data_IF_481292913250
#
_entry.id   IF_481292913250
#
_cell.length_a   1.000
_cell.length_b   1.000
_cell.length_c   1.000
_cell.angle_alpha   90.00
_cell.angle_beta   90.00
_cell.angle_gamma   90.00
#
_symmetry.space_group_name_H-M   'P 1'
#
loop_
_entity.id
_entity.type
_entity.pdbx_description
1 polymer ?
#
# COMPACT_ATOMS: atom_id res chain seq x y z
N UNK A 1 46.48 -24.82 17.48
CA UNK A 1 46.20 -23.61 16.98
C UNK A 1 44.80 -23.31 16.26
N UNK A 2 43.82 -22.62 17.53
CA UNK A 2 42.19 -22.27 16.90
C UNK A 2 42.42 -21.40 15.27
N UNK A 3 41.69 -21.68 14.36
CA UNK A 3 42.05 -20.30 12.91
C UNK A 3 41.57 -19.16 13.54
N UNK A 4 42.16 -18.48 13.92
CA UNK A 4 42.11 -16.96 13.88
C UNK A 4 40.97 -16.95 12.60
N UNK A 5 39.43 -16.40 13.81
CA UNK A 5 38.76 -16.13 13.29
C UNK A 5 39.11 -14.60 12.59
N UNK A 6 38.84 -14.62 10.82
CA UNK A 6 38.90 -13.06 10.36
C UNK A 6 37.77 -12.43 10.81
N UNK A 7 38.05 -11.41 11.87
CA UNK A 7 37.05 -10.73 11.38
C UNK A 7 36.14 -10.23 10.85
N UNK A 8 34.86 -10.79 10.28
CA UNK A 8 34.10 -9.81 8.92
C UNK A 8 33.96 -8.79 8.75
N UNK A 9 34.02 -8.34 7.56
CA UNK A 9 34.02 -7.38 7.04
C UNK A 9 33.07 -5.83 7.44
N UNK A 10 33.39 -4.89 8.02
CA UNK A 10 32.27 -4.59 8.72
C UNK A 10 31.21 -3.83 7.96
N UNK A 11 29.95 -4.14 8.00
CA UNK A 11 28.54 -3.38 7.26
C UNK A 11 28.35 -2.35 7.70
N UNK A 12 28.23 -0.99 6.80
CA UNK A 12 28.14 0.36 7.25
C UNK A 12 26.61 -0.05 6.46
N UNK A 13 25.84 0.63 7.54
CA UNK A 13 24.31 0.81 7.12
C UNK A 13 24.40 2.70 7.10
N UNK A 14 24.11 3.32 6.02
CA UNK A 14 23.99 4.39 5.63
C UNK A 14 22.78 5.45 6.59
N UNK A 15 22.85 6.35 7.02
CA UNK A 15 21.50 6.66 8.06
C UNK A 15 20.72 7.37 7.67
N UNK A 16 20.61 7.68 6.09
CA UNK A 16 19.60 7.98 4.99
C UNK A 16 18.79 6.68 4.68
N UNK A 17 19.22 5.23 5.05
CA UNK A 17 18.58 4.24 5.24
C UNK A 17 17.61 4.23 6.32
N UNK A 18 17.41 4.86 7.46
CA UNK A 18 17.09 4.82 8.60
C UNK A 18 15.34 5.32 8.45
N UNK A 19 14.76 5.29 9.58
CA UNK A 19 14.09 6.35 9.64
C UNK A 19 14.03 6.59 10.97
N UNK A 20 13.20 7.85 11.63
CA UNK A 20 12.99 8.89 12.76
C UNK A 20 11.40 8.46 13.37
N UNK A 21 11.32 8.14 14.77
CA UNK A 21 10.57 7.90 15.49
C UNK A 21 10.88 8.34 16.80
N UNK A 22 9.26 9.20 17.40
CA UNK A 22 8.10 8.80 16.36
C UNK A 22 8.41 10.11 15.60
N UNK A 23 7.51 9.84 14.45
CA UNK A 23 7.30 10.78 13.26
C UNK A 23 6.45 10.28 12.55
N UNK A 24 5.01 11.27 12.97
CA UNK A 24 4.00 11.16 12.59
C UNK A 24 3.71 11.31 11.14
N UNK A 25 4.80 12.31 10.66
CA UNK A 25 4.62 13.20 9.28
C UNK A 25 5.50 12.03 7.90
N UNK A 26 6.06 11.36 8.76
CA UNK A 26 7.03 10.15 8.05
C UNK A 26 8.10 11.10 7.34
N UNK A 27 8.61 12.05 8.16
CA UNK A 27 9.82 12.78 7.06
C UNK A 27 11.58 11.95 7.38
N UNK A 28 11.61 11.41 6.06
CA UNK A 28 12.91 10.85 5.51
C UNK A 28 14.00 11.76 5.82
N UNK A 29 15.16 11.02 6.26
CA UNK A 29 16.65 11.32 6.25
C UNK A 29 16.60 11.55 4.39
N UNK A 30 17.47 12.57 3.89
CA UNK A 30 17.43 12.59 2.32
C UNK A 30 18.56 11.58 2.10
N UNK A 31 18.45 11.31 0.91
CA UNK A 31 19.80 10.26 -0.19
C UNK A 31 20.63 11.03 -0.27
N UNK A 32 21.94 11.38 -0.48
CA UNK A 32 23.08 10.37 0.35
C UNK A 32 23.53 11.55 1.72
N UNK A 33 22.84 12.35 2.86
CA UNK A 33 22.60 13.08 3.53
C UNK A 33 22.97 12.52 5.06
N UNK A 34 24.27 13.50 5.14
CA UNK A 34 24.21 12.67 6.92
C UNK A 34 23.39 13.58 7.53
N UNK A 35 23.41 12.68 9.16
CA UNK A 35 22.40 14.07 9.90
C UNK A 35 23.07 14.67 11.04
N UNK A 36 22.55 16.00 10.77
CA UNK A 36 23.62 16.32 12.30
C UNK A 36 22.82 17.19 13.30
N UNK A 37 21.72 16.67 13.56
CA UNK A 37 21.48 16.74 14.93
C UNK A 37 19.74 15.41 14.83
N UNK A 38 19.67 14.88 16.18
CA UNK A 38 18.27 14.56 16.17
C UNK A 38 17.69 15.01 17.40
N UNK A 39 16.63 15.15 17.31
CA UNK A 39 15.49 16.23 18.03
C UNK A 39 15.52 15.08 19.35
N UNK A 40 15.45 16.00 20.93
CA UNK A 40 14.86 15.19 22.00
C UNK A 40 13.84 13.87 22.00
N UNK A 41 13.74 12.98 22.42
CA UNK A 41 12.72 12.07 22.48
C UNK A 41 12.46 11.09 21.35
N UNK A 42 13.43 11.93 20.03
CA UNK A 42 13.42 10.64 18.72
C UNK A 42 14.72 9.42 18.99
N UNK A 43 14.16 8.87 18.17
CA UNK A 43 15.43 7.52 17.89
C UNK A 43 15.22 7.30 16.26
N UNK A 44 16.36 6.94 16.30
CA UNK A 44 16.87 6.90 14.65
C UNK A 44 16.88 5.39 14.74
N UNK A 45 16.28 4.48 13.62
CA UNK A 45 16.02 3.16 13.68
C UNK A 45 15.98 2.64 12.27
N UNK A 46 17.11 1.51 12.25
CA UNK A 46 17.36 0.84 10.83
C UNK A 46 16.93 -0.56 11.58
N UNK A 47 16.40 -1.05 10.01
CA UNK A 47 16.14 -2.77 10.18
C UNK A 47 17.11 -3.33 9.58
N UNK A 48 17.55 -4.79 9.81
CA UNK A 48 18.23 -5.54 9.51
C UNK A 48 17.68 -6.86 9.87
N UNK A 49 17.72 -7.60 8.58
CA UNK A 49 17.23 -9.61 8.28
C UNK A 49 19.10 -10.01 8.52
N UNK A 50 18.76 -10.51 9.45
CA UNK A 50 19.77 -11.87 9.58
C UNK A 50 19.45 -12.99 9.20
N UNK A 51 19.79 -13.66 8.10
CA UNK A 51 20.14 -15.13 7.91
C UNK A 51 20.40 -16.30 8.55
N UNK A 52 21.16 -16.30 9.47
CA UNK A 52 22.20 -17.01 9.89
C UNK A 52 22.56 -16.70 11.85
N UNK A 53 22.57 -17.72 12.55
CA UNK A 53 23.05 -17.44 14.01
C UNK A 53 24.20 -16.76 13.97
N UNK A 54 24.20 -15.68 14.89
CA UNK A 54 25.68 -14.86 15.17
C UNK A 54 25.48 -13.78 15.96
N UNK A 55 26.16 -13.01 16.70
CA UNK A 55 26.19 -12.28 17.26
C UNK A 55 27.11 -10.80 16.78
N UNK A 56 26.24 -9.82 16.80
CA UNK A 56 26.96 -8.40 16.21
C UNK A 56 26.58 -7.14 16.83
N UNK A 57 27.95 -6.42 17.54
CA UNK A 57 27.85 -4.98 17.70
C UNK A 57 27.41 -4.14 16.69
N UNK A 58 26.40 -2.79 17.33
CA UNK A 58 26.45 -1.69 16.23
C UNK A 58 26.82 -0.39 16.85
N UNK A 59 27.85 0.56 16.10
CA UNK A 59 28.13 1.66 16.53
C UNK A 59 28.33 2.59 15.52
N UNK A 60 28.15 3.77 16.25
CA UNK A 60 27.65 5.17 15.29
C UNK A 60 29.00 5.38 14.23
N UNK A 61 28.43 5.75 13.44
CA UNK A 61 29.74 6.11 12.25
C UNK A 61 29.46 7.76 11.84
N UNK A 62 30.72 8.82 12.54
CA UNK A 62 32.11 9.01 13.31
C UNK A 62 31.05 8.23 14.71
N UNK A 63 31.91 8.04 15.48
CA UNK A 63 31.68 7.35 16.83
C UNK A 63 30.63 8.62 17.88
N UNK A 64 29.53 8.68 18.09
CA UNK A 64 28.83 9.48 19.09
C UNK A 64 29.12 9.15 20.68
N UNK A 65 29.96 9.84 20.91
CA UNK A 65 30.08 9.11 22.69
C UNK A 65 28.79 9.68 23.71
N UNK A 66 27.67 10.80 23.44
CA UNK A 66 26.79 10.67 24.03
C UNK A 66 25.20 9.79 23.49
N UNK A 67 25.55 8.94 22.81
CA UNK A 67 24.37 8.15 21.94
C UNK A 67 24.55 6.66 22.26
N UNK A 68 23.88 6.28 23.22
CA UNK A 68 23.19 4.80 22.84
C UNK A 68 22.48 4.36 21.95
N UNK A 69 23.28 2.76 21.72
CA UNK A 69 22.31 2.13 21.11
C UNK A 69 22.30 0.38 21.21
N UNK A 70 21.01 0.19 20.54
CA UNK A 70 20.64 -1.21 21.20
C UNK A 70 20.00 -1.45 19.62
N UNK A 71 20.21 -2.91 20.27
CA UNK A 71 19.69 -3.90 19.42
C UNK A 71 18.60 -5.36 19.76
N UNK A 72 17.40 -4.88 19.06
CA UNK A 72 16.32 -5.73 19.01
C UNK A 72 15.71 -6.59 18.28
N UNK A 73 15.15 -7.75 18.56
CA UNK A 73 15.07 -8.96 17.52
C UNK A 73 15.04 -10.02 17.96
N UNK A 74 15.14 -11.06 17.03
CA UNK A 74 15.45 -12.68 17.29
C UNK A 74 17.03 -12.82 16.94
N UNK A 75 17.30 -13.79 17.06
CA UNK A 75 18.86 -14.35 16.67
C UNK A 75 18.89 -14.25 15.09
N UNK A 76 18.26 -14.71 14.65
CA UNK A 76 17.51 -14.91 13.14
C UNK A 76 16.60 -14.14 12.81
N UNK A 77 16.62 -13.29 11.75
CA UNK A 77 15.51 -12.50 11.18
C UNK A 77 15.52 -11.27 11.24
N UNK A 78 14.24 -10.64 11.04
CA UNK A 78 14.40 -8.99 11.45
C UNK A 78 15.10 -8.49 12.79
N UNK A 79 15.83 -7.64 12.86
CA UNK A 79 16.43 -7.29 13.77
C UNK A 79 15.96 -5.43 13.48
N UNK A 80 16.06 -4.81 14.53
CA UNK A 80 15.90 -3.43 14.81
C UNK A 80 16.95 -2.56 15.80
N UNK A 81 17.72 -1.88 15.07
CA UNK A 81 19.09 -1.03 15.63
C UNK A 81 18.25 -0.14 16.11
N UNK A 82 17.88 0.83 16.97
CA UNK A 82 17.56 1.64 17.53
C UNK A 82 19.11 2.85 18.08
N UNK A 83 19.37 4.03 17.43
CA UNK A 83 20.18 4.35 18.38
C UNK A 83 19.12 6.22 18.96
N UNK A 84 19.43 6.40 19.89
CA UNK A 84 18.85 7.86 20.87
C UNK A 84 20.07 8.45 21.69
N UNK A 85 19.82 9.84 21.91
CA UNK A 85 20.59 10.89 22.65
C UNK A 85 21.55 11.72 21.39
N UNK A 86 22.25 12.87 22.13
CA UNK A 86 22.16 13.77 20.99
C UNK A 86 23.22 13.07 20.32
N UNK A 87 23.44 14.00 19.28
CA UNK A 87 24.79 14.22 17.92
C UNK A 87 25.41 14.92 18.37
N UNK A 88 26.93 14.91 17.98
CA UNK A 88 28.22 15.70 18.27
C UNK A 88 28.57 15.92 17.17
N UNK A 89 28.50 15.10 16.19
CA UNK A 89 29.16 15.47 14.95
C UNK A 89 27.84 14.58 13.99
N UNK A 90 28.13 15.07 12.66
CA UNK A 90 27.03 14.86 11.47
C UNK A 90 27.16 13.24 11.30
N UNK A 91 26.29 12.45 11.83
CA UNK A 91 26.40 10.86 11.99
C UNK A 91 26.23 10.09 10.11
N UNK A 92 27.06 9.84 9.52
CA UNK A 92 26.55 9.00 8.06
C UNK A 92 26.18 7.98 8.16
N UNK A 93 26.21 7.22 10.17
CA UNK A 93 25.63 5.59 9.76
C UNK A 93 25.87 4.74 11.12
N UNK A 94 25.48 3.70 10.80
CA UNK A 94 26.12 2.95 11.61
C UNK A 94 26.35 1.57 11.26
N UNK A 95 27.77 1.29 12.08
CA UNK A 95 28.71 0.11 11.47
C UNK A 95 28.24 -1.15 12.50
N UNK A 96 27.84 -2.24 11.62
CA UNK A 96 27.65 -3.84 12.30
C UNK A 96 29.38 -4.53 12.04
N UNK A 97 29.31 -5.25 13.07
CA UNK A 97 30.59 -6.17 13.41
C UNK A 97 30.19 -7.24 14.07
N UNK A 98 30.94 -8.58 13.08
CA UNK A 98 30.74 -10.06 14.05
C UNK A 98 30.12 -10.55 13.58
N UNK A 99 29.55 -11.60 13.92
CA UNK A 99 29.01 -12.94 12.97
C UNK A 99 27.80 -12.77 12.57
N UNK A 100 27.52 -12.60 11.03
CA UNK A 100 25.97 -12.61 10.79
C UNK A 100 25.89 -11.10 10.06
N UNK A 101 26.71 -10.43 10.46
CA UNK A 101 26.57 -8.69 10.08
C UNK A 101 27.09 -8.13 8.16
N UNK A 102 27.97 -9.87 7.91
CA UNK A 102 28.26 -9.56 6.67
C UNK A 102 27.46 -10.09 5.37
N UNK A 103 26.43 -10.61 5.99
CA UNK A 103 25.26 -10.58 5.14
C UNK A 103 24.00 -10.11 5.94
N UNK A 104 24.18 -8.96 6.38
CA UNK A 104 22.74 -8.10 7.17
C UNK A 104 22.06 -8.00 5.62
N UNK A 105 20.79 -8.16 6.04
CA UNK A 105 19.79 -7.42 4.45
C UNK A 105 19.39 -6.45 4.83
N UNK A 106 18.89 -5.27 4.22
CA UNK A 106 18.62 -4.18 4.72
C UNK A 106 18.32 -3.13 3.37
N UNK A 107 17.47 -2.22 3.53
CA UNK A 107 16.86 -1.03 2.63
C UNK A 107 18.44 -0.48 2.29
N UNK A 108 18.53 -0.82 1.16
CA UNK A 108 19.92 0.07 0.18
C UNK A 108 19.46 1.16 -0.46
N UNK A 109 18.04 1.50 -0.61
CA UNK A 109 17.61 2.33 -2.07
C UNK A 109 16.96 3.76 -1.13
N UNK A 110 17.03 4.68 -1.96
CA UNK A 110 16.80 6.07 -1.09
C UNK A 110 15.26 6.23 -1.14
N UNK A 111 14.66 5.55 -2.11
CA UNK A 111 12.76 5.06 -1.77
C UNK A 111 12.97 4.28 -0.45
N UNK A 112 12.61 4.35 0.67
CA UNK A 112 11.85 3.47 2.18
C UNK A 112 10.54 3.45 1.70
N UNK A 113 9.35 3.80 0.81
CA UNK A 113 8.33 3.22 0.84
C UNK A 113 8.02 1.38 0.82
N UNK A 114 6.51 1.83 1.17
CA UNK A 114 6.48 -0.29 1.14
C UNK A 114 6.08 -0.72 -0.50
N UNK A 115 6.23 -1.87 -0.76
CA UNK A 115 5.82 -2.25 -2.29
C UNK A 115 4.15 -2.10 -1.99
N UNK A 116 3.90 -1.92 -3.08
CA UNK A 116 2.11 -2.23 -3.72
C UNK A 116 1.73 -3.31 -3.86
N UNK A 117 1.21 -3.95 -2.98
CA UNK A 117 0.74 -5.52 -2.69
C UNK A 117 -0.66 -5.52 -3.60
N UNK A 118 -1.21 -6.55 -4.64
CA UNK A 118 -2.29 -6.87 -4.76
C UNK A 118 -3.20 -8.15 -5.00
N UNK A 119 -4.43 -8.42 -5.04
CA UNK A 119 -5.08 -9.44 -4.73
C UNK A 119 -6.01 -9.28 -6.11
N UNK A 120 -5.90 -10.13 -7.29
CA UNK A 120 -6.67 -10.48 -8.45
C UNK A 120 -8.01 -11.64 -8.82
N UNK A 121 -9.20 -10.95 -9.08
CA UNK A 121 -10.03 -11.85 -9.13
C UNK A 121 -10.79 -11.92 -10.59
N UNK A 122 -10.43 -12.79 -11.18
CA UNK A 122 -10.28 -13.29 -12.77
C UNK A 122 -11.36 -13.70 -12.52
N UNK A 123 -12.50 -14.31 -11.79
CA UNK A 123 -13.90 -15.03 -11.67
C UNK A 123 -14.86 -13.96 -11.99
N UNK A 124 -14.18 -12.86 -11.46
CA UNK A 124 -15.56 -11.85 -11.85
C UNK A 124 -15.19 -10.95 -12.74
N UNK A 125 -14.32 -11.20 -14.12
CA UNK A 125 -14.49 -10.91 -15.17
C UNK A 125 -16.19 -10.76 -16.34
N UNK A 126 -15.92 -9.57 -16.81
CA UNK A 126 -17.68 -9.71 -17.29
C UNK A 126 -18.34 -8.80 -16.87
N UNK A 127 -18.50 -8.80 -15.07
CA UNK A 127 -19.54 -8.01 -14.58
C UNK A 127 -20.01 -6.96 -14.60
N UNK A 128 -21.05 -6.84 -14.84
CA UNK A 128 -21.47 -5.24 -14.51
C UNK A 128 -21.55 -4.82 -13.55
N UNK A 129 -21.93 -5.58 -12.29
CA UNK A 129 -22.21 -5.07 -10.62
C UNK A 129 -20.83 -5.54 -10.27
N UNK A 130 -19.86 -4.92 -9.40
CA UNK A 130 -18.90 -5.49 -8.28
C UNK A 130 -19.36 -5.04 -7.10
N UNK A 131 -19.12 -5.76 -5.65
CA UNK A 131 -19.44 -5.19 -4.55
C UNK A 131 -17.93 -5.62 -3.39
N UNK A 132 -17.82 -4.98 -2.90
CA UNK A 132 -16.40 -5.53 -1.94
C UNK A 132 -16.65 -5.14 -0.93
N UNK A 133 -16.70 -5.74 0.24
CA UNK A 133 -16.36 -5.12 1.92
C UNK A 133 -14.82 -5.12 2.25
N UNK A 134 -14.46 -3.75 2.99
CA UNK A 134 -12.82 -3.88 3.20
C UNK A 134 -12.59 -3.39 4.79
N UNK A 135 -12.21 -3.65 5.36
CA UNK A 135 -11.64 -3.58 7.00
C UNK A 135 -10.24 -2.83 7.46
N UNK A 136 -10.06 -1.66 7.24
CA UNK A 136 -8.47 -1.41 7.96
C UNK A 136 -7.79 -2.19 8.77
N UNK A 137 -6.72 -2.35 9.18
CA UNK A 137 -6.36 -3.48 10.56
C UNK A 137 -5.00 -2.58 10.63
N UNK A 138 -4.57 -1.42 10.34
CA UNK A 138 -3.69 -0.29 10.21
C UNK A 138 -3.99 0.76 9.66
N UNK A 139 -3.76 1.85 10.20
CA UNK A 139 -4.05 3.11 9.62
C UNK A 139 -2.64 4.13 9.44
N UNK A 140 -1.51 3.84 8.95
CA UNK A 140 -0.28 4.44 8.77
C UNK A 140 -0.76 5.47 7.66
N UNK A 141 -0.02 6.87 7.97
CA UNK A 141 -0.43 7.94 6.93
C UNK A 141 0.08 7.17 5.56
N UNK A 142 -0.17 7.82 4.39
CA UNK A 142 -0.22 7.85 3.02
C UNK A 142 -0.24 6.41 2.60
N UNK A 143 -1.08 5.36 3.06
CA UNK A 143 -1.73 4.66 3.31
C UNK A 143 -3.24 4.29 2.30
N UNK A 144 -3.02 3.50 0.99
CA UNK A 144 -4.51 3.29 0.35
C UNK A 144 -4.82 2.19 0.42
N UNK A 145 -5.70 1.65 0.63
CA UNK A 145 -7.03 0.45 0.73
C UNK A 145 -7.52 0.44 -0.65
N UNK A 146 -6.97 0.42 -1.55
CA UNK A 146 -8.09 0.04 -2.77
C UNK A 146 -8.92 -1.19 -2.95
N UNK A 147 -9.85 -0.96 -2.03
CA UNK A 147 -11.40 -2.29 -2.47
C UNK A 147 -11.56 -2.57 -4.03
N UNK A 148 -11.89 -1.80 -4.58
CA UNK A 148 -12.29 -2.37 -6.25
C UNK A 148 -11.91 -1.92 -7.27
N UNK A 149 -10.42 -2.49 -7.61
CA UNK A 149 -9.82 -1.65 -9.06
C UNK A 149 -10.51 -2.65 -10.20
N UNK A 150 -10.48 -2.16 -11.12
CA UNK A 150 -10.74 -2.30 -12.64
C UNK A 150 -10.00 -1.97 -13.61
N UNK A 151 -9.96 -2.39 -14.98
CA UNK A 151 -8.84 -2.70 -16.11
C UNK A 151 -8.67 -0.38 -16.19
N UNK A 152 -9.73 0.27 -15.86
CA UNK A 152 -10.21 1.40 -16.29
C UNK A 152 -10.13 2.58 -14.72
N UNK A 153 -10.49 1.83 -13.80
CA UNK A 153 -10.30 2.62 -12.84
C UNK A 153 -9.74 2.13 -11.44
N UNK A 154 -10.44 2.84 -10.07
CA UNK A 154 -10.29 2.31 -8.81
C UNK A 154 -11.24 3.22 -7.79
N UNK A 155 -11.48 2.70 -7.01
CA UNK A 155 -12.57 2.66 -5.41
C UNK A 155 -12.07 1.99 -4.63
N UNK A 156 -11.85 3.03 -3.45
CA UNK A 156 -11.25 2.60 -1.73
C UNK A 156 -11.15 3.93 -0.95
N UNK A 157 -10.35 3.33 -0.28
CA UNK A 157 -10.06 4.97 1.04
C UNK A 157 -8.71 4.75 1.25
N UNK A 158 -8.32 6.23 1.67
CA UNK A 158 -6.99 6.76 2.09
C UNK A 158 -6.90 7.42 3.58
N UNK A 159 -6.15 7.53 4.14
CA UNK A 159 -4.91 7.74 5.32
C UNK A 159 -4.32 8.99 4.40
N UNK A 160 -4.86 10.27 4.42
CA UNK A 160 -4.07 11.70 3.64
C UNK A 160 -2.97 12.19 4.76
N UNK A 161 -3.53 12.02 6.02
CA UNK A 161 -2.84 13.17 6.63
C UNK A 161 -3.15 12.20 8.12
N UNK A 162 -2.32 13.13 9.44
CA UNK A 162 -3.50 12.88 10.87
C UNK A 162 -4.48 13.40 11.26
N UNK A 163 -4.99 14.02 10.17
CA UNK A 163 -6.26 14.75 10.18
C UNK A 163 -7.29 14.41 9.41
N UNK A 164 -7.15 14.08 8.37
CA UNK A 164 -7.43 14.22 6.95
C UNK A 164 -7.54 12.34 6.84
N UNK A 165 -8.86 11.49 6.47
CA UNK A 165 -9.30 10.12 5.63
C UNK A 165 -10.27 10.67 4.58
N UNK A 166 -10.21 9.82 3.35
CA UNK A 166 -10.74 9.98 2.50
C UNK A 166 -11.25 8.62 1.56
N UNK A 167 -12.41 8.67 1.51
CA UNK A 167 -13.07 7.85 0.17
C UNK A 167 -13.02 8.18 -1.07
N UNK A 168 -12.02 7.78 -2.16
CA UNK A 168 -11.57 7.85 -3.63
C UNK A 168 -11.98 7.09 -5.07
N UNK A 169 -12.94 7.61 -5.65
CA UNK A 169 -13.14 6.75 -6.87
C UNK A 169 -12.48 7.88 -8.30
N UNK A 170 -11.68 6.71 -8.99
CA UNK A 170 -10.96 7.41 -9.83
C UNK A 170 -11.53 6.58 -11.61
N UNK A 171 -11.08 6.99 -12.59
CA UNK A 171 -11.45 6.36 -14.07
C UNK A 171 -10.64 6.96 -14.67
N UNK A 172 -9.38 6.16 -15.32
CA UNK A 172 -8.41 6.77 -16.07
C UNK A 172 -9.28 7.67 -17.46
N UNK A 173 -8.36 8.06 -18.08
CA UNK A 173 -8.45 7.97 -19.67
C UNK A 173 -8.20 7.51 -20.33
N UNK A 174 -8.60 7.52 -22.28
CA UNK A 174 -8.40 6.45 -22.73
C UNK A 174 -7.01 7.26 -23.33
N UNK A 175 -5.86 6.36 -24.21
CA UNK A 175 -4.99 6.79 -24.69
C UNK A 175 -3.69 6.24 -23.78
N UNK A 176 -2.99 7.02 -24.46
CA UNK A 176 -1.26 7.12 -23.25
C UNK A 176 -0.90 7.75 -22.45
N UNK A 177 -1.15 9.07 -22.29
CA UNK A 177 -0.28 10.22 -22.15
C UNK A 177 -0.67 9.91 -20.35
N UNK A 178 0.66 10.08 -19.46
CA UNK A 178 0.86 9.26 -18.22
C UNK A 178 1.19 10.49 -17.10
N UNK A 179 0.96 12.10 -17.60
CA UNK A 179 1.92 12.65 -16.93
C UNK A 179 0.36 14.00 -16.57
N UNK A 180 0.49 14.31 -17.40
CA UNK A 180 -0.42 15.20 -18.22
C UNK A 180 -2.13 15.70 -18.40
N UNK A 181 -2.85 15.61 -17.78
CA UNK A 181 -3.80 15.62 -18.55
C UNK A 181 -4.59 16.65 -19.03
N UNK A 182 -3.66 17.85 -19.57
CA UNK A 182 -4.32 19.01 -20.34
C UNK A 182 -3.47 18.82 -21.71
N UNK A 183 -2.69 17.35 -21.84
CA UNK A 183 -2.27 17.32 -23.34
C UNK A 183 -3.15 15.87 -23.93
N UNK A 184 -4.35 15.26 -22.88
CA UNK A 184 -5.13 14.32 -22.96
C UNK A 184 -6.08 15.01 -24.56
N UNK A 185 -6.46 14.69 -25.86
CA UNK A 185 -7.06 15.14 -26.38
C UNK A 185 -8.63 14.94 -25.34
N UNK A 186 -9.50 16.05 -26.54
CA UNK A 186 -11.27 15.70 -25.39
C UNK A 186 -11.94 14.31 -25.87
N UNK A 187 -11.76 13.38 -27.18
CA UNK A 187 -12.28 12.62 -27.64
C UNK A 187 -11.74 10.88 -26.91
N UNK A 188 -10.60 11.39 -25.57
CA UNK A 188 -10.40 10.45 -25.20
C UNK A 188 -10.30 10.77 -23.08
N UNK A 189 -11.00 12.05 -22.98
CA UNK A 189 -11.06 12.46 -21.97
C UNK A 189 -12.95 11.60 -21.35
N UNK A 190 -12.45 11.24 -19.95
CA UNK A 190 -13.46 10.78 -19.01
C UNK A 190 -14.45 11.98 -18.51
N UNK A 191 -15.40 12.01 -18.71
CA UNK A 191 -16.05 13.19 -18.42
C UNK A 191 -17.12 12.60 -16.88
N UNK A 192 -17.01 13.61 -15.81
CA UNK A 192 -17.77 13.79 -14.63
C UNK A 192 -19.33 13.84 -15.71
N UNK A 193 -20.35 12.76 -15.20
CA UNK A 193 -21.78 12.70 -15.39
C UNK A 193 -22.29 13.43 -14.44
N UNK A 194 -22.16 13.05 -12.82
CA UNK A 194 -22.47 13.28 -11.66
C UNK A 194 -21.56 12.90 -10.73
N UNK A 195 -22.05 13.57 -9.41
CA UNK A 195 -21.09 13.36 -8.01
C UNK A 195 -22.28 13.17 -6.77
N UNK A 196 -22.57 12.79 -5.98
CA UNK A 196 -22.61 12.54 -4.71
C UNK A 196 -22.92 14.18 -4.10
N UNK A 197 -23.46 14.55 -3.70
CA UNK A 197 -23.15 15.60 -1.98
C UNK A 197 -22.32 15.69 -1.35
N UNK A 198 -21.04 16.53 -1.22
CA UNK A 198 -20.23 16.85 -0.89
C UNK A 198 -18.34 15.93 -1.28
N UNK A 199 -19.06 15.60 -2.44
CA UNK A 199 -18.11 15.00 -2.86
C UNK A 199 -17.26 15.78 -4.01
N UNK A 200 -16.03 15.93 -4.00
CA UNK A 200 -14.98 16.81 -4.62
C UNK A 200 -14.97 16.09 -6.08
N UNK A 201 -14.94 16.46 -7.31
CA UNK A 201 -14.43 15.96 -8.56
C UNK A 201 -13.13 17.02 -9.03
N UNK A 202 -12.31 16.26 -10.09
CA UNK A 202 -11.21 16.88 -10.27
C UNK A 202 -10.72 15.57 -11.18
N UNK A 203 -9.31 16.22 -11.70
CA UNK A 203 -8.26 15.20 -12.27
C UNK A 203 -7.07 15.09 -12.18
N UNK A 204 -6.72 14.05 -12.68
CA UNK A 204 -5.48 13.63 -11.87
C UNK A 204 -4.31 13.05 -13.41
N UNK A 205 -2.86 12.87 -12.98
CA UNK A 205 -1.94 12.76 -13.41
C UNK A 205 -0.87 12.25 -13.13
N UNK A 206 0.34 12.18 -13.33
CA UNK A 206 1.19 11.25 -12.93
C UNK A 206 1.57 10.06 -13.14
N UNK A 207 0.58 9.36 -13.02
CA UNK A 207 0.16 7.87 -12.68
C UNK A 207 -1.13 7.22 -13.42
N UNK A 208 -0.93 7.77 -14.66
CA UNK A 208 -1.88 7.79 -16.20
C UNK A 208 -2.55 9.43 -15.58
N UNK A 209 -3.76 9.40 -16.47
CA UNK A 209 -4.74 10.53 -16.80
C UNK A 209 -5.94 10.10 -16.66
N UNK A 210 -6.98 11.10 -15.93
CA UNK A 210 -8.33 10.56 -15.30
C UNK A 210 -9.28 11.14 -14.91
N UNK A 211 -10.12 10.83 -14.81
CA UNK A 211 -11.36 12.12 -14.08
C UNK A 211 -11.20 11.13 -12.26
N UNK A 212 -11.12 12.41 -11.58
CA UNK A 212 -11.22 11.87 -9.59
C UNK A 212 -12.10 12.26 -9.20
N UNK A 213 -12.41 11.81 -7.99
CA UNK A 213 -13.52 12.37 -7.24
C UNK A 213 -13.02 11.69 -5.99
N UNK A 214 -13.62 12.41 -4.85
CA UNK A 214 -13.35 12.02 -3.55
C UNK A 214 -14.18 12.65 -2.57
N UNK A 215 -14.34 11.81 -1.60
CA UNK A 215 -14.76 12.54 0.18
C UNK A 215 -13.78 12.18 1.00
N UNK A 216 -14.10 13.15 1.74
CA UNK A 216 -13.38 13.53 3.09
C UNK A 216 -14.60 12.79 3.68
N UNK A 217 -14.29 11.97 4.28
CA UNK A 217 -14.77 10.60 5.57
C UNK A 217 -13.58 10.76 6.19
N UNK A 218 -13.75 10.67 7.34
CA UNK A 218 -13.58 10.32 8.83
C UNK A 218 -13.58 8.77 9.45
N UNK A 219 -13.38 8.05 8.49
CA UNK A 219 -13.46 6.88 8.63
C UNK A 219 -12.53 5.75 9.58
N UNK A 220 -13.04 5.06 10.92
CA UNK A 220 -12.30 4.45 11.93
C UNK A 220 -11.49 3.81 11.60
N UNK A 221 -10.53 2.92 12.30
CA UNK A 221 -9.74 1.76 12.11
C UNK A 221 -10.79 1.13 12.66
N UNK A 222 -10.35 -0.65 11.53
CA UNK A 222 -11.88 -1.44 11.93
C UNK A 222 -13.14 -1.39 11.76
N UNK A 223 -13.31 -0.44 11.17
CA UNK A 223 -14.25 0.13 10.36
C UNK A 223 -14.55 -0.56 8.99
N UNK A 224 -15.79 -1.10 8.71
CA UNK A 224 -16.23 -1.95 7.86
C UNK A 224 -16.58 -1.52 6.96
N UNK A 225 -15.86 -1.08 5.97
CA UNK A 225 -15.93 0.08 4.55
C UNK A 225 -16.89 -1.06 3.43
N UNK A 226 -17.93 -0.66 2.65
CA UNK A 226 -18.60 -1.24 1.30
C UNK A 226 -18.75 -0.36 0.13
N UNK A 227 -17.99 -0.98 -0.77
CA UNK A 227 -18.22 -0.10 -2.06
C UNK A 227 -18.35 -1.42 -3.16
N UNK A 228 -19.65 -0.67 -4.29
CA UNK A 228 -20.52 -0.95 -5.28
C UNK A 228 -19.85 -0.29 -6.22
N UNK A 229 -19.72 -0.75 -7.26
CA UNK A 229 -19.23 -0.54 -9.09
C UNK A 229 -20.37 -1.09 -9.60
N UNK A 230 -20.56 -0.48 -10.91
CA UNK A 230 -21.63 -0.66 -11.63
C UNK A 230 -20.60 -0.39 -13.23
N UNK A 231 -20.80 -0.78 -14.16
CA UNK A 231 -20.78 -0.53 -15.44
C UNK A 231 -21.82 -0.39 -16.49
N UNK A 232 -21.93 0.34 -17.01
CA UNK A 232 -22.68 0.43 -18.26
C UNK A 232 -22.25 0.66 -19.55
N UNK A 233 -22.06 0.19 -20.24
CA UNK A 233 -21.51 0.02 -21.70
C UNK A 233 -22.54 0.56 -22.54
N UNK A 234 -22.35 1.91 -23.25
CA UNK A 234 -23.16 2.92 -24.22
C UNK A 234 -22.39 3.38 -25.11
N UNK A 235 -22.91 3.23 -26.77
CA UNK A 235 -22.55 3.82 -27.64
C UNK A 235 -20.61 3.86 -27.35
N UNK A 236 -20.22 2.68 -27.00
CA UNK A 236 -18.59 2.83 -27.44
C UNK A 236 -18.01 3.00 -26.15
N UNK A 237 -18.25 4.02 -25.36
CA UNK A 237 -18.02 4.79 -23.95
C UNK A 237 -18.85 3.48 -23.45
N UNK A 238 -18.30 3.44 -21.74
CA UNK A 238 -18.79 2.89 -20.43
C UNK A 238 -18.94 3.68 -19.36
N UNK A 239 -20.35 4.11 -19.16
CA UNK A 239 -20.50 5.04 -17.75
C UNK A 239 -20.02 3.98 -16.55
N UNK A 240 -19.13 4.52 -15.96
CA UNK A 240 -18.86 3.57 -14.44
C UNK A 240 -19.40 4.69 -13.69
N UNK A 241 -20.14 4.25 -12.31
CA UNK A 241 -20.40 4.84 -11.17
C UNK A 241 -20.14 3.72 -10.04
N UNK A 242 -19.65 4.44 -8.95
CA UNK A 242 -19.35 4.03 -7.63
C UNK A 242 -20.07 4.53 -6.39
N UNK A 243 -20.29 3.63 -5.58
CA UNK A 243 -21.21 4.14 -4.08
C UNK A 243 -20.60 3.29 -3.04
N UNK A 244 -20.67 4.50 -2.03
CA UNK A 244 -20.11 4.02 -0.97
C UNK A 244 -21.42 3.77 0.40
N UNK A 245 -21.36 2.63 0.97
CA UNK A 245 -22.44 2.91 2.22
C UNK A 245 -21.99 3.43 3.44
N UNK A 246 -22.54 4.43 3.21
CA UNK A 246 -22.87 5.41 4.87
C UNK A 246 -23.75 5.21 5.47
N UNK A 247 -24.42 5.20 6.50
CA UNK A 247 -25.14 5.44 7.62
C UNK A 247 -26.51 4.85 7.00
N UNK A 248 -26.47 3.40 6.51
CA UNK A 248 -27.22 2.82 6.49
C UNK A 248 -28.18 2.64 5.07
N UNK A 249 -27.33 3.91 4.18
CA UNK A 249 -27.66 3.91 2.92
C UNK A 249 -26.09 4.00 1.55
N UNK A 250 -26.52 3.67 0.50
CA UNK A 250 -25.58 4.16 -0.52
C UNK A 250 -25.69 5.54 -0.86
N UNK A 251 -24.45 6.06 -0.91
CA UNK A 251 -23.81 7.33 -1.62
C UNK A 251 -23.30 7.17 -2.69
N UNK A 252 -24.03 8.00 -3.39
CA UNK A 252 -22.93 8.27 -4.75
C UNK A 252 -22.00 9.02 -4.64
N UNK A 253 -20.77 8.47 -5.17
CA UNK A 253 -19.58 9.11 -5.07
C UNK A 253 -19.25 9.85 -6.55
N UNK A 254 -19.30 9.39 -7.71
CA UNK A 254 -19.39 9.78 -8.81
C UNK A 254 -19.96 8.81 -9.99
N UNK A 255 -20.72 9.54 -11.12
CA UNK A 255 -20.93 8.81 -12.33
C UNK A 255 -20.25 9.23 -13.51
N UNK A 256 -19.03 8.42 -14.05
CA UNK A 256 -17.85 9.12 -14.79
C UNK A 256 -18.33 8.17 -16.42
N UNK A 257 -18.45 9.10 -17.53
CA UNK A 257 -18.38 8.35 -18.94
C UNK A 257 -17.02 8.38 -19.61
N UNK A 258 -16.69 6.96 -19.75
CA UNK A 258 -15.06 6.75 -20.11
C UNK A 258 -15.44 6.52 -21.52
N UNK A 259 -15.02 7.06 -22.16
CA UNK A 259 -14.56 7.18 -24.04
C UNK A 259 -13.94 6.00 -24.20
N UNK A 260 -14.45 5.33 -25.77
CA UNK A 260 -13.24 4.07 -26.20
C UNK A 260 -13.12 2.80 -25.23
N UNK A 261 -14.34 2.58 -24.56
CA UNK A 261 -14.16 1.66 -23.70
C UNK A 261 -15.34 0.74 -24.25
N UNK A 262 -16.53 0.85 -23.81
CA UNK A 262 -17.35 0.22 -24.67
C UNK A 262 -17.73 -1.24 -24.08
N UNK A 263 -17.12 -1.60 -22.55
CA UNK A 263 -16.70 -3.04 -22.11
C UNK A 263 -17.43 -3.04 -20.78
N UNK A 264 -18.01 -4.11 -20.41
CA UNK A 264 -18.26 -4.67 -18.80
C UNK A 264 -16.81 -4.46 -17.95
N UNK A 265 -17.03 -4.73 -16.34
CA UNK A 265 -15.48 -4.80 -15.62
C UNK A 265 -15.00 -6.02 -16.06
N UNK A 266 -13.90 -5.65 -15.79
CA UNK A 266 -12.63 -6.69 -16.47
C UNK A 266 -11.13 -6.16 -15.35
N UNK A 267 -10.26 -7.53 -15.21
CA UNK A 267 -8.99 -7.35 -14.41
C UNK A 267 -9.52 -6.83 -13.06
N UNK A 268 -10.49 -7.32 -11.93
CA UNK A 268 -10.76 -6.89 -11.19
C UNK A 268 -9.97 -7.11 -9.84
N UNK A 269 -9.36 -6.09 -8.90
CA UNK A 269 -8.40 -5.83 -8.15
C UNK A 269 -8.42 -5.65 -6.76
N UNK A 270 -7.60 -5.59 -5.99
CA UNK A 270 -7.59 -5.44 -4.62
C UNK A 270 -6.31 -5.05 -4.06
N UNK A 271 -6.08 -3.37 -3.17
CA UNK A 271 -4.42 -3.34 -3.31
C UNK A 271 -4.21 -2.69 -1.93
N UNK A 272 -2.98 -2.84 -1.60
CA UNK A 272 -2.45 -1.71 -0.21
C UNK A 272 -1.45 -1.23 -0.74
N UNK A 273 -1.38 -0.07 -0.60
CA UNK A 273 -0.20 0.50 -1.04
C UNK A 273 0.16 2.30 -0.30
N UNK A 274 1.90 1.97 -0.20
CA UNK A 274 2.42 3.39 0.18
C UNK A 274 2.53 4.61 -0.67
N UNK A 275 1.88 5.85 -0.61
CA UNK A 275 1.82 6.52 -1.98
C UNK A 275 2.72 8.27 -1.29
N UNK A 276 2.73 7.34 -0.22
CA UNK A 276 4.38 8.26 0.67
C UNK A 276 5.69 7.73 0.12
N UNK A 277 7.03 8.07 0.73
CA UNK A 277 7.67 7.17 0.74
C UNK A 277 8.45 6.84 1.76
N UNK A 278 8.37 7.88 3.06
CA UNK A 278 9.12 8.00 4.47
C UNK A 278 9.34 7.19 5.27
N UNK A 279 7.59 6.35 5.56
CA UNK A 279 7.33 5.42 6.47
C UNK A 279 6.86 4.21 6.15
N UNK A 280 7.50 3.27 5.42
CA UNK A 280 7.64 2.30 5.03
C UNK A 280 7.90 0.97 5.84
N UNK A 281 8.31 1.52 6.67
CA UNK A 281 8.73 0.40 8.24
C UNK A 281 7.52 0.21 9.24
N UNK A 282 6.44 1.15 8.85
CA UNK A 282 5.43 1.00 9.27
C UNK A 282 4.38 -0.40 8.73
N UNK A 283 3.87 -1.01 9.40
CA UNK A 283 2.89 -1.85 8.87
C UNK A 283 1.62 -1.56 8.27
N UNK A 284 0.89 -1.67 7.07
CA UNK A 284 -0.20 -1.88 6.14
C UNK A 284 -0.75 -3.04 6.14
N UNK A 285 -2.13 -2.92 6.22
CA UNK A 285 -3.32 -4.32 6.05
C UNK A 285 -4.30 -3.71 6.46
N UNK A 286 -5.24 -4.72 5.41
CA UNK A 286 -6.37 -4.29 5.34
C UNK A 286 -6.86 -6.01 5.12
N UNK A 287 -7.94 -6.60 5.85
CA UNK A 287 -8.93 -7.42 5.34
C UNK A 287 -9.77 -7.10 4.11
N UNK A 288 -9.39 -7.62 3.54
CA UNK A 288 -10.65 -7.70 2.14
C UNK A 288 -11.95 -8.76 2.17
N UNK A 289 -12.76 -8.55 2.02
CA UNK A 289 -13.45 -9.70 2.04
C UNK A 289 -13.43 -10.16 0.58
N UNK A 290 -14.56 -11.24 0.03
CA UNK A 290 -14.84 -11.62 -0.92
C UNK A 290 -15.21 -10.93 -2.05
N UNK A 291 -14.42 -10.91 -3.27
CA UNK A 291 -16.03 -10.32 -4.32
C UNK A 291 -17.07 -10.81 -4.67
N UNK A 292 -18.03 -9.72 -4.63
CA UNK A 292 -19.24 -10.11 -5.21
C UNK A 292 -19.52 -9.70 -6.87
N UNK A 293 -19.90 -10.08 -7.38
CA UNK A 293 -19.93 -9.90 -8.52
C UNK A 293 -21.43 -10.38 -9.21
N UNK A 294 -22.08 -10.03 -10.69
CA UNK A 294 -23.15 -9.91 -11.30
C UNK A 294 -22.36 -9.41 -12.53
N UNK A 295 -22.88 -10.79 -12.96
CA UNK A 295 -22.68 -10.26 -15.06
C UNK A 295 -24.26 -10.14 -15.60
N UNK A 296 -24.11 -9.47 -16.61
CA UNK A 296 -25.63 -9.24 -17.26
C UNK A 296 -26.78 -10.62 -17.55
N UNK A 297 -27.78 -10.30 -16.76
CA UNK A 297 -29.11 -11.58 -16.31
C UNK A 297 -28.35 -12.50 -15.77
N UNK A 298 -27.53 -12.29 -15.03
CA UNK A 298 -27.19 -13.68 -14.18
C UNK A 298 -27.47 -13.29 -12.74
N UNK A 299 -27.85 -13.89 -11.85
CA UNK A 299 -27.91 -14.03 -10.31
C UNK A 299 -26.13 -13.18 -10.00
N UNK A 300 -26.28 -13.23 -8.77
CA UNK A 300 -24.95 -12.60 -8.09
C UNK A 300 -24.49 -13.92 -7.62
N UNK A 301 -22.81 -13.96 -7.62
CA UNK A 301 -21.97 -14.57 -7.27
C UNK A 301 -20.60 -14.22 -6.36
N UNK A 302 -19.88 -15.14 -6.18
CA UNK A 302 -18.57 -14.72 -5.08
C UNK A 302 -17.62 -15.69 -5.21
N UNK A 303 -17.01 -14.36 -5.49
CA UNK A 303 -15.13 -15.67 -5.62
C UNK A 303 -14.83 -16.08 -4.55
N UNK A 304 -14.15 -17.30 -5.03
CA UNK A 304 -13.52 -17.92 -4.11
C UNK A 304 -11.84 -17.92 -4.44
N UNK A 305 -11.33 -17.48 -5.27
CA UNK A 305 -9.94 -17.36 -5.51
C UNK A 305 -9.52 -15.88 -5.88
N UNK A 306 -8.49 -15.84 -5.54
CA UNK A 306 -7.19 -14.83 -5.24
C UNK A 306 -6.11 -14.42 -5.81
N UNK A 307 -5.78 -14.13 -6.66
CA UNK A 307 -3.94 -14.14 -6.90
C UNK A 307 -3.54 -13.23 -6.04
N UNK A 308 -2.36 -13.44 -5.57
CA UNK A 308 -1.44 -12.41 -5.12
C UNK A 308 -0.22 -11.85 -5.89
N UNK A 309 -0.06 -10.66 -6.20
CA UNK A 309 0.88 -10.24 -6.62
C UNK A 309 1.56 -9.16 -6.22
N UNK A 310 2.42 -7.99 -6.62
CA UNK A 310 3.76 -7.58 -6.01
C UNK A 310 3.44 -6.13 -7.44
N UNK A 311 3.73 -5.13 -6.86
CA UNK A 311 4.56 -4.31 -7.97
C UNK A 311 5.72 -4.41 -8.32
N UNK A 312 6.10 -4.02 -9.31
CA UNK A 312 7.42 -4.33 -10.02
C UNK A 312 8.45 -3.85 -8.96
N UNK A 313 8.96 -2.65 -8.32
CA UNK A 313 9.79 -2.32 -7.65
C UNK A 313 9.62 -2.83 -6.07
N UNK A 314 8.69 -3.21 -5.30
CA UNK A 314 8.22 -4.30 -4.29
C UNK A 314 8.93 -5.90 -4.62
N UNK A 315 9.37 -6.24 -5.64
CA UNK A 315 9.42 -7.90 -5.88
C UNK A 315 10.92 -7.69 -6.08
N UNK A 316 11.63 -6.77 -6.20
CA UNK A 316 13.08 -6.26 -6.20
C UNK A 316 13.50 -5.81 -4.61
N UNK A 317 12.94 -5.37 -3.95
CA UNK A 317 13.26 -4.59 -2.97
C UNK A 317 12.76 -4.74 -1.66
N UNK A 318 11.79 -5.72 -1.68
CA UNK A 318 11.02 -5.47 -0.21
C UNK A 318 10.55 -7.21 0.20
N UNK A 319 10.18 -7.69 1.25
CA UNK A 319 10.08 -9.31 1.66
C UNK A 319 9.21 -9.27 2.30
N UNK A 320 9.00 -8.42 3.46
CA UNK A 320 7.76 -8.01 4.61
C UNK A 320 7.04 -7.45 4.05
N UNK A 321 5.85 -8.39 3.07
CA UNK A 321 4.80 -8.20 2.55
C UNK A 321 4.22 -9.94 3.03
N UNK A 322 2.85 -9.67 2.84
CA UNK A 322 2.17 -11.27 2.48
C UNK A 322 0.58 -10.78 2.42
N UNK A 323 -0.29 -12.21 2.52
CA UNK A 323 -1.24 -12.41 2.36
C UNK A 323 -2.00 -13.30 3.26
N UNK A 324 -3.03 -13.14 3.93
CA UNK A 324 -3.44 -14.48 5.10
C UNK A 324 -4.81 -14.15 4.94
N UNK A 325 -5.15 -16.10 4.46
CA UNK A 325 -6.58 -16.58 4.54
C UNK A 325 -6.83 -16.05 6.05
N UNK A 326 -8.48 -15.37 5.61
CA UNK A 326 -9.33 -15.06 7.32
C UNK A 326 -10.53 -15.29 7.04
N UNK A 327 -10.94 -16.57 7.41
CA UNK A 327 -12.24 -16.83 7.10
C UNK A 327 -12.55 -17.02 5.35
N UNK A 328 -13.75 -16.09 5.13
CA UNK A 328 -13.97 -15.65 3.50
C UNK A 328 -13.13 -14.63 3.13
N UNK A 329 -12.53 -14.06 4.14
CA UNK A 329 -11.98 -12.59 3.48
C UNK A 329 -10.20 -13.06 3.75
N UNK A 330 -9.47 -12.23 3.10
CA UNK A 330 -7.99 -12.48 2.89
C UNK A 330 -7.36 -10.78 3.26
N UNK A 331 -6.74 -11.36 4.11
CA UNK A 331 -5.53 -9.77 5.24
C UNK A 331 -4.93 -10.10 3.99
N UNK A 332 -4.45 -8.66 3.03
CA UNK A 332 -3.22 -8.31 2.52
C UNK A 332 -2.53 -6.92 3.74
N UNK A 333 -0.82 -7.46 3.18
CA UNK A 333 -0.25 -6.55 3.83
C UNK A 333 1.25 -6.57 3.22
N UNK A 334 2.01 -4.88 3.85
CA UNK A 334 3.18 -4.66 3.68
C UNK A 334 3.43 -3.88 4.54
N UNK A 335 4.62 -4.30 5.07
CA UNK A 335 6.01 -3.13 5.49
C UNK A 335 5.94 -4.10 6.69
N UNK A 336 6.20 -3.06 8.08
CA UNK A 336 6.12 -4.15 9.09
C UNK A 336 7.64 -4.51 9.89
N UNK A 337 8.46 -5.00 8.87
CA UNK A 337 9.86 -5.58 8.87
C UNK A 337 9.40 -6.93 9.35
N UNK A 338 8.70 -7.89 9.01
CA UNK A 338 8.08 -9.48 9.37
C UNK A 338 8.52 -9.93 7.94
N UNK A 339 8.67 -11.35 8.57
CA UNK A 339 8.93 -12.42 7.85
C UNK A 339 7.52 -12.54 6.76
N UNK A 340 7.62 -12.58 5.10
CA UNK A 340 5.92 -12.55 4.36
C UNK A 340 5.51 -13.91 4.14
N UNK A 341 4.59 -13.80 4.07
CA UNK A 341 3.36 -15.28 3.91
C UNK A 341 2.87 -15.43 2.93
N UNK A 342 3.06 -14.87 2.07
CA UNK A 342 2.69 -14.78 0.84
C UNK A 342 3.54 -14.82 -0.79
N UNK A 343 3.90 -15.39 -1.83
CA UNK A 343 4.95 -15.26 -3.22
C UNK A 343 4.02 -15.16 -4.25
N UNK A 344 4.65 -14.17 -5.05
CA UNK A 344 4.33 -13.61 -6.24
C UNK A 344 3.62 -14.56 -7.30
N UNK A 345 2.40 -14.00 -7.52
CA UNK A 345 1.27 -14.99 -8.61
C UNK A 345 0.42 -16.24 -7.52
N UNK A 346 0.90 -16.65 -6.42
CA UNK A 346 0.08 -17.66 -5.49
C UNK A 346 -1.27 -17.16 -5.87
N UNK A 347 -2.13 -18.28 -5.54
CA UNK A 347 -3.67 -18.73 -5.65
C UNK A 347 -4.14 -18.65 -4.35
N UNK A 348 -4.70 -18.02 -3.53
CA UNK A 348 -5.02 -18.18 -2.39
C UNK A 348 -6.72 -18.11 -2.63
N UNK A 349 -7.29 -19.70 -1.79
CA UNK A 349 -8.13 -19.88 -1.89
C UNK A 349 -9.25 -19.78 -0.55
N UNK A 350 -10.16 -18.78 -0.76
CA UNK A 350 -11.51 -19.14 0.45
C UNK A 350 -12.66 -19.49 0.29
N UNK A 351 -12.98 -20.23 1.50
CA UNK A 351 -14.55 -20.87 1.61
C UNK A 351 -15.12 -19.87 0.03
N UNK A 352 -16.51 -20.46 -0.31
CA UNK A 352 -17.48 -20.23 -1.10
C UNK A 352 -18.15 -20.07 -0.47
N UNK A 353 -19.05 -18.21 0.13
CA UNK A 353 -20.02 -17.76 0.54
C UNK A 353 -21.38 -17.16 -0.46
N UNK A 354 -22.40 -17.13 0.29
CA UNK A 354 -23.33 -16.20 -0.41
C UNK A 354 -22.96 -14.92 -0.76
N UNK A 355 -23.43 -13.77 -1.78
CA UNK A 355 -23.26 -12.70 -1.89
C UNK A 355 -24.37 -12.38 -0.59
N UNK A 356 -24.06 -10.77 -0.05
CA UNK A 356 -24.89 -10.33 0.36
C UNK A 356 -26.55 -9.49 0.06
N UNK A 357 -26.95 -10.04 0.40
CA UNK A 357 -28.19 -9.17 0.31
C UNK A 357 -28.56 -7.96 0.26
N UNK A 358 -28.10 -7.16 -0.70
CA UNK A 358 -28.44 -5.68 -1.04
C UNK A 358 -29.45 -5.32 -1.47
N UNK A 359 -29.90 -3.95 -1.03
CA UNK A 359 -30.70 -2.83 -2.08
C UNK A 359 -29.57 -2.40 -2.77
N UNK A 360 -29.85 -2.26 -4.43
CA UNK A 360 -29.02 -1.64 -5.19
C UNK A 360 -29.38 0.02 -5.04
N UNK A 361 -28.09 0.53 -5.36
CA UNK A 361 -29.05 2.22 -5.45
C UNK A 361 -29.76 2.57 -6.60
N UNK A 362 -30.62 3.56 -6.40
CA UNK A 362 -31.46 3.95 -7.53
C UNK A 362 -31.25 4.97 -8.62
#
# INVERSE_FOLDING_TARGET
MLPLLALAAPTILPVWTSYVEPNPEGAAIQHPQSLSSLPAGQTLVWYVRTTRFGAFDAKPVPAQPEAKVRIVGPEIGWKRIELTGALTSPLQGIRLQGVGSEEAIYNRFARRGTASVHLGYKQADGAEWVYQEATAQTDPIWTYYCAIGWHRGYFGFQVNSPTERRVIFSVWDAGGEAVDRDKVGDSNRVKLMEKGTDVVAGDFGNEGTGGHSHLVYPWKLGQKMRFLVHAQPQDGATLYSGWFWDKGAWRLMARMLAPKDGSLLKGIYSFDENFGDGNGQLLRSCDFGPVSYRKPSEPWAQTTDARFTIDRLGRERRDDLGADVKGSSIRLWTGGYRPGTATYGQILKTPAGMPPEMALPE
#
